data_IF_762259263657
#
_entry.id   IF_762259263657
#
_cell.length_a   1.000
_cell.length_b   1.000
_cell.length_c   1.000
_cell.angle_alpha   90.00
_cell.angle_beta   90.00
_cell.angle_gamma   90.00
#
_symmetry.space_group_name_H-M   'P 1'
#
loop_
_entity.id
_entity.type
_entity.pdbx_description
1 polymer ?
#
# COMPACT_ATOMS: atom_id res chain seq x y z
N UNK A 1 -23.08 8.16 -8.04
CA UNK A 1 -22.32 7.67 -6.28
C UNK A 1 -20.81 7.80 -6.68
N UNK A 2 -19.91 8.37 -6.10
CA UNK A 2 -18.92 8.15 -6.14
C UNK A 2 -18.15 7.14 -5.03
N UNK A 3 -17.51 6.21 -5.50
CA UNK A 3 -17.40 5.36 -4.18
C UNK A 3 -16.00 4.72 -4.69
N UNK A 4 -15.32 6.45 -4.78
CA UNK A 4 -13.50 6.39 -4.47
C UNK A 4 -13.42 6.77 -3.43
N UNK A 5 -12.78 6.33 -3.11
CA UNK A 5 -12.21 6.91 -1.01
C UNK A 5 -11.35 7.96 -1.31
N UNK A 6 -12.07 9.03 -1.10
CA UNK A 6 -11.47 10.40 -0.66
C UNK A 6 -10.67 10.48 0.11
N UNK A 7 -9.56 9.97 -0.21
CA UNK A 7 -8.59 9.74 0.98
C UNK A 7 -7.21 11.03 0.33
N UNK A 8 -7.59 12.52 1.86
CA UNK A 8 -6.30 13.46 1.40
C UNK A 8 -4.89 12.78 1.41
N UNK A 9 -4.34 13.52 0.32
CA UNK A 9 -2.82 13.52 0.50
C UNK A 9 -2.03 13.51 1.55
N UNK A 10 -2.73 14.87 2.16
CA UNK A 10 -1.95 14.87 3.88
C UNK A 10 -2.78 13.59 4.82
N UNK A 11 -3.49 13.10 4.64
CA UNK A 11 -3.95 11.72 5.61
C UNK A 11 -3.19 10.61 5.44
N UNK A 12 -2.59 10.38 3.99
CA UNK A 12 -1.80 9.44 3.49
C UNK A 12 -0.30 9.75 4.01
N UNK A 13 0.21 11.33 4.38
CA UNK A 13 1.30 11.12 4.88
C UNK A 13 2.00 11.21 5.75
N UNK A 14 0.65 11.16 7.04
CA UNK A 14 0.31 10.62 8.50
C UNK A 14 0.45 9.68 8.52
N UNK A 15 0.20 8.71 7.42
CA UNK A 15 -0.14 7.20 7.92
C UNK A 15 1.19 6.20 7.59
N UNK A 16 1.96 5.36 8.57
CA UNK A 16 2.78 4.65 8.00
C UNK A 16 2.68 3.52 8.06
N UNK A 17 2.74 2.73 6.76
CA UNK A 17 2.67 1.14 6.51
C UNK A 17 3.67 0.37 6.33
N UNK A 18 3.26 -0.96 6.80
CA UNK A 18 4.45 -1.86 6.83
C UNK A 18 4.41 -3.17 6.58
N UNK A 19 4.97 -3.50 5.46
CA UNK A 19 5.43 -4.78 4.61
C UNK A 19 6.24 -5.29 5.41
N UNK A 20 5.96 -6.54 5.00
CA UNK A 20 6.71 -8.00 5.41
C UNK A 20 7.70 -8.46 3.99
N UNK A 21 9.09 -8.00 3.50
CA UNK A 21 9.79 -8.20 2.40
C UNK A 21 9.53 -9.85 2.67
N UNK A 22 9.97 -10.25 1.47
CA UNK A 22 10.56 -11.63 1.10
C UNK A 22 11.83 -12.04 1.74
N UNK A 23 12.28 -11.26 2.29
CA UNK A 23 13.72 -11.39 2.92
C UNK A 23 13.65 -11.60 4.45
N UNK A 24 12.29 -11.54 5.17
CA UNK A 24 11.85 -11.64 6.37
C UNK A 24 12.07 -9.75 6.74
N UNK A 25 12.44 -9.00 6.09
CA UNK A 25 12.70 -7.57 6.67
C UNK A 25 11.39 -6.90 6.51
N UNK A 26 11.32 -5.90 7.43
CA UNK A 26 10.31 -4.69 7.35
C UNK A 26 10.21 -3.87 7.14
N UNK A 27 9.61 -3.68 5.87
CA UNK A 27 9.81 -2.00 5.04
C UNK A 27 8.42 -1.12 5.66
N UNK A 28 8.88 0.25 6.22
CA UNK A 28 7.94 0.93 7.31
C UNK A 28 7.86 2.28 6.02
N UNK A 29 6.54 2.41 5.42
CA UNK A 29 6.66 4.05 4.21
C UNK A 29 5.35 4.46 4.42
N UNK A 30 5.40 6.00 3.98
CA UNK A 30 4.04 6.40 4.21
C UNK A 30 3.18 6.10 3.10
N UNK A 31 1.86 6.65 3.41
CA UNK A 31 0.79 6.01 2.71
C UNK A 31 0.83 6.45 1.18
N UNK A 32 1.53 7.31 1.22
CA UNK A 32 1.80 8.51 -0.32
C UNK A 32 3.26 7.94 -0.98
N UNK A 33 3.67 7.34 -0.12
CA UNK A 33 4.43 6.72 -1.20
C UNK A 33 5.27 5.69 -2.04
N UNK A 34 5.63 5.56 -3.06
CA UNK A 34 5.56 4.78 -3.77
C UNK A 34 6.60 3.66 -4.04
N UNK A 35 5.72 2.50 -4.17
CA UNK A 35 6.08 0.72 -3.90
C UNK A 35 5.69 0.05 -5.11
N UNK A 36 7.08 -0.11 -5.37
CA UNK A 36 7.11 -1.40 -6.45
C UNK A 36 7.18 -2.64 -5.43
N UNK A 37 5.86 -3.39 -6.63
CA UNK A 37 5.63 -4.90 -6.24
C UNK A 37 5.14 -5.46 -7.58
N UNK A 38 5.40 -6.57 -7.79
CA UNK A 38 5.13 -7.33 -9.27
C UNK A 38 5.74 -6.87 -10.06
N UNK A 39 6.22 -5.52 -10.18
CA UNK A 39 6.83 -4.79 -11.38
C UNK A 39 5.78 -3.85 -11.52
N UNK A 40 4.78 -3.47 -10.75
CA UNK A 40 3.68 -2.58 -10.73
C UNK A 40 4.36 -1.37 -9.42
N UNK A 41 4.32 -0.14 -9.82
CA UNK A 41 4.37 0.91 -8.79
C UNK A 41 2.97 0.84 -7.91
N UNK A 42 2.73 0.96 -7.22
CA UNK A 42 1.45 1.70 -6.33
C UNK A 42 1.85 2.46 -5.08
N UNK A 43 0.66 3.36 -4.62
CA UNK A 43 1.48 3.97 -3.44
C UNK A 43 1.18 3.08 -2.25
N UNK A 44 1.38 3.17 -1.14
CA UNK A 44 1.55 2.15 0.08
C UNK A 44 0.73 2.01 0.08
N UNK A 45 -0.57 3.13 0.72
CA UNK A 45 -2.06 2.91 1.10
C UNK A 45 -3.05 2.07 0.14
N UNK A 46 -2.60 2.11 -1.19
CA UNK A 46 -3.65 1.28 -1.97
C UNK A 46 -3.24 -0.24 -2.05
N UNK A 47 -1.59 -0.29 -2.22
CA UNK A 47 -0.81 -1.51 -2.10
C UNK A 47 -1.16 -2.40 -0.77
N UNK A 48 -1.28 -1.58 0.48
CA UNK A 48 -1.55 -2.42 1.57
C UNK A 48 -3.34 -3.11 1.65
N UNK A 49 -3.99 -2.17 0.76
CA UNK A 49 -5.28 -2.94 1.06
C UNK A 49 -5.55 -3.42 -0.05
N UNK A 50 -4.97 -3.83 -0.88
CA UNK A 50 -4.53 -4.70 -1.77
C UNK A 50 -4.13 -6.21 -1.40
N UNK A 51 -3.23 -6.24 -0.09
CA UNK A 51 -2.83 -7.43 0.33
C UNK A 51 -3.47 -7.43 1.25
N UNK A 52 -4.39 -6.58 2.33
CA UNK A 52 -5.02 -7.31 2.77
C UNK A 52 -6.29 -7.73 3.12
N UNK A 53 -6.74 -6.93 1.73
CA UNK A 53 -8.35 -8.16 0.92
C UNK A 53 -8.12 -8.77 0.27
N UNK A 54 -6.09 -9.59 0.26
CA UNK A 54 -6.06 -10.90 -0.16
C UNK A 54 -6.11 -11.07 -1.34
N UNK A 55 -5.97 -9.70 -2.58
CA UNK A 55 -6.14 -10.09 -3.98
C UNK A 55 -5.01 -10.74 -4.11
N UNK A 56 -3.55 -10.06 -3.75
CA UNK A 56 -2.56 -10.71 -3.73
C UNK A 56 -2.18 -12.17 -3.18
N UNK A 57 -1.18 -12.54 -4.16
CA UNK A 57 -0.81 -14.00 -4.33
C UNK A 57 -1.71 -15.56 -4.27
N UNK A 58 -3.12 -14.93 -4.82
CA UNK A 58 -4.02 -16.15 -5.34
C UNK A 58 -4.01 -16.57 -6.64
N UNK A 59 -2.96 -16.02 -7.18
CA UNK A 59 -2.98 -16.70 -8.86
C UNK A 59 -1.18 -17.15 -8.56
#
# INVERSE_FOLDING_TARGET
AFQGVLVKQKDLESTIYTFELADGTILEVKGNEQVEYDGETHSAANLYDALKEGYYGKF
#
